data_IF_534991346314
#
_entry.id   IF_534991346314
#
_cell.length_a   1.000
_cell.length_b   1.000
_cell.length_c   1.000
_cell.angle_alpha   90.00
_cell.angle_beta   90.00
_cell.angle_gamma   90.00
#
_symmetry.space_group_name_H-M   'P 1'
#
loop_
_entity.id
_entity.type
_entity.pdbx_description
1 polymer ?
#
# COMPACT_ATOMS: atom_id res chain seq x y z
N UNK A 1 -26.65 43.04 55.61
CA UNK A 1 -25.59 43.32 55.59
C UNK A 1 -25.30 43.87 53.75
N UNK A 2 -25.19 44.83 53.44
CA UNK A 2 -24.95 45.99 52.56
C UNK A 2 -24.01 45.05 51.79
N UNK A 3 -23.89 44.78 50.17
CA UNK A 3 -24.19 46.23 48.96
C UNK A 3 -22.82 46.27 48.35
N UNK A 4 -22.68 45.99 47.28
CA UNK A 4 -22.01 46.42 46.17
C UNK A 4 -21.28 47.70 46.41
N UNK A 5 -20.33 47.68 45.56
CA UNK A 5 -19.38 48.59 44.88
C UNK A 5 -18.35 48.32 44.45
N UNK A 6 -17.57 48.14 43.06
CA UNK A 6 -17.21 49.38 42.38
C UNK A 6 -15.86 50.05 41.95
N UNK A 7 -15.08 50.42 41.22
CA UNK A 7 -13.86 50.92 40.82
C UNK A 7 -12.46 50.31 40.81
N UNK A 8 -11.91 49.38 39.32
CA UNK A 8 -11.36 50.57 38.31
C UNK A 8 -9.88 51.56 38.79
N UNK A 9 -9.20 51.39 38.27
CA UNK A 9 -8.06 52.09 37.77
C UNK A 9 -6.77 51.14 38.01
N UNK A 10 -5.30 51.21 37.75
CA UNK A 10 -4.63 52.06 36.27
C UNK A 10 -3.70 51.35 36.37
N UNK A 11 -3.26 51.33 34.73
CA UNK A 11 -1.94 51.92 33.97
C UNK A 11 -1.50 52.81 34.69
N UNK A 12 0.01 52.30 35.00
CA UNK A 12 1.16 52.90 34.61
C UNK A 12 1.84 52.20 34.77
N UNK A 13 3.30 52.47 34.03
CA UNK A 13 3.87 53.33 33.38
C UNK A 13 5.45 52.83 32.86
N UNK A 14 5.90 52.78 32.12
CA UNK A 14 6.91 54.12 31.50
C UNK A 14 6.60 54.09 29.86
N UNK A 15 6.67 55.04 29.56
CA UNK A 15 7.28 55.66 28.05
C UNK A 15 7.91 56.14 28.28
N UNK A 16 9.32 56.37 27.69
CA UNK A 16 10.36 57.80 27.87
C UNK A 16 11.13 56.85 26.30
N UNK A 17 11.73 58.45 25.80
CA UNK A 17 12.01 58.69 25.07
C UNK A 17 11.59 58.32 23.28
N UNK A 18 10.88 59.07 22.44
CA UNK A 18 10.75 59.34 21.04
C UNK A 18 11.07 61.10 21.36
N UNK A 19 12.28 61.34 20.08
CA UNK A 19 12.59 62.62 19.92
C UNK A 19 14.16 63.00 19.73
N UNK A 20 14.65 63.98 19.01
CA UNK A 20 15.19 64.05 17.16
C UNK A 20 16.21 64.95 17.35
N UNK A 21 16.91 63.68 16.02
CA UNK A 21 18.31 64.30 15.72
C UNK A 21 18.01 63.30 13.98
N UNK A 22 17.73 63.89 13.08
CA UNK A 22 18.03 65.01 12.44
C UNK A 22 18.62 64.90 10.69
N UNK A 23 18.51 63.91 10.22
CA UNK A 23 19.82 63.66 9.14
C UNK A 23 18.53 63.07 7.95
N UNK A 24 18.20 64.55 7.11
CA UNK A 24 17.83 64.30 5.51
C UNK A 24 18.68 63.40 4.92
N UNK A 25 18.65 62.30 4.45
CA UNK A 25 18.83 61.74 3.65
C UNK A 25 18.00 61.69 2.15
N UNK A 26 18.41 62.66 1.23
CA UNK A 26 18.05 62.64 0.50
C UNK A 26 18.24 61.43 -0.66
N UNK A 27 16.98 60.51 -0.76
CA UNK A 27 17.03 59.57 -1.67
C UNK A 27 17.30 59.86 -3.52
N UNK A 28 18.05 59.88 -4.00
CA UNK A 28 18.11 60.11 -5.07
C UNK A 28 17.54 59.09 -6.29
N UNK A 29 16.82 59.49 -6.92
CA UNK A 29 15.99 58.21 -8.31
C UNK A 29 16.57 56.69 -8.60
N UNK A 30 17.60 56.66 -8.52
CA UNK A 30 18.61 55.58 -8.81
C UNK A 30 18.86 54.26 -8.08
N UNK A 31 18.42 54.64 -6.52
CA UNK A 31 18.80 53.52 -5.72
C UNK A 31 17.09 52.45 -5.41
N UNK A 32 16.70 51.80 -6.47
CA UNK A 32 15.94 50.76 -5.84
C UNK A 32 16.09 49.52 -6.99
N UNK A 33 17.23 49.47 -7.32
CA UNK A 33 17.40 48.23 -7.74
C UNK A 33 16.83 46.89 -6.97
N UNK A 34 15.97 46.72 -6.70
CA UNK A 34 15.64 45.15 -6.07
C UNK A 34 16.02 44.28 -6.94
N UNK A 35 16.97 43.76 -7.21
CA UNK A 35 17.66 42.91 -7.59
C UNK A 35 16.47 41.96 -7.51
N UNK A 36 15.95 41.14 -8.24
CA UNK A 36 14.98 40.03 -7.41
C UNK A 36 15.91 38.75 -7.90
N UNK A 37 16.94 38.57 -7.18
CA UNK A 37 17.73 37.27 -7.15
C UNK A 37 16.60 36.19 -7.66
N UNK A 38 16.26 35.73 -8.10
CA UNK A 38 15.55 34.20 -8.69
C UNK A 38 15.88 33.27 -7.65
N UNK A 39 15.52 33.23 -6.84
CA UNK A 39 15.99 32.15 -6.06
C UNK A 39 16.03 30.49 -6.48
N UNK A 40 16.97 30.46 -6.60
CA UNK A 40 16.90 28.38 -7.16
C UNK A 40 16.17 28.04 -6.99
N UNK A 41 15.09 27.33 -7.44
CA UNK A 41 14.29 26.56 -7.22
C UNK A 41 14.85 25.23 -5.93
N UNK A 42 14.02 24.84 -4.83
CA UNK A 42 14.85 24.00 -3.68
C UNK A 42 14.76 22.56 -4.39
N UNK A 43 15.83 22.02 -4.51
CA UNK A 43 16.49 21.13 -5.02
C UNK A 43 16.51 19.67 -3.98
N UNK A 44 14.98 19.80 -3.39
CA UNK A 44 14.46 18.79 -2.14
C UNK A 44 13.57 17.21 -2.88
N UNK A 45 13.70 16.48 -1.88
CA UNK A 45 13.32 14.89 -2.44
C UNK A 45 11.78 15.50 -2.88
N UNK A 46 11.09 16.07 -2.54
CA UNK A 46 9.61 16.67 -2.95
C UNK A 46 9.63 17.33 -4.37
N UNK A 47 11.04 18.11 -4.75
CA UNK A 47 10.57 18.61 -6.12
C UNK A 47 11.06 17.74 -7.25
N UNK A 48 12.27 16.61 -6.52
CA UNK A 48 12.51 15.16 -7.03
C UNK A 48 11.71 14.46 -8.04
N UNK A 49 10.53 13.81 -6.52
CA UNK A 49 9.41 13.41 -6.78
C UNK A 49 8.63 13.33 -8.04
N UNK A 50 8.19 15.20 -7.27
CA UNK A 50 7.62 15.85 -8.91
C UNK A 50 8.17 15.81 -10.53
N UNK A 51 9.33 15.82 -10.16
CA UNK A 51 10.09 15.66 -11.82
C UNK A 51 10.19 14.43 -11.90
N UNK A 52 9.79 13.48 -11.51
CA UNK A 52 10.25 12.04 -12.04
C UNK A 52 9.92 11.69 -12.88
N UNK A 53 10.29 10.75 -13.69
CA UNK A 53 9.47 10.22 -15.14
C UNK A 53 8.35 9.15 -14.43
N UNK A 54 7.47 9.30 -14.69
CA UNK A 54 6.17 8.40 -14.36
C UNK A 54 5.65 7.42 -14.90
N UNK A 55 5.31 6.40 -14.23
CA UNK A 55 5.06 4.83 -15.01
C UNK A 55 3.26 5.37 -14.88
N UNK A 56 2.50 5.36 -15.96
CA UNK A 56 1.17 5.89 -16.21
C UNK A 56 0.89 4.34 -15.99
N UNK A 57 1.25 3.28 -16.41
CA UNK A 57 0.54 1.95 -15.93
C UNK A 57 0.08 1.50 -14.26
N UNK A 58 1.63 1.55 -13.92
CA UNK A 58 1.53 1.83 -12.14
C UNK A 58 0.55 2.68 -11.59
N UNK A 59 0.92 3.87 -12.11
CA UNK A 59 0.07 4.97 -11.78
C UNK A 59 -1.53 4.62 -11.42
N UNK A 60 -2.27 4.10 -12.86
CA UNK A 60 -3.49 3.69 -13.66
C UNK A 60 -4.02 2.66 -11.92
N UNK A 61 -2.77 1.42 -11.80
CA UNK A 61 -3.39 0.81 -10.89
C UNK A 61 -3.47 1.33 -9.57
N UNK A 62 -2.77 2.42 -9.54
CA UNK A 62 -2.96 2.70 -7.33
C UNK A 62 -3.90 3.69 -7.64
N UNK A 63 -4.56 4.05 -8.69
CA UNK A 63 -6.23 4.48 -8.51
C UNK A 63 -6.97 3.80 -8.44
N UNK A 64 -6.93 3.03 -9.34
CA UNK A 64 -8.27 1.66 -9.39
C UNK A 64 -7.78 0.79 -7.81
N UNK A 65 -6.59 0.68 -7.28
CA UNK A 65 -6.61 0.02 -6.01
C UNK A 65 -7.13 1.17 -4.61
N UNK A 66 -6.95 2.61 -4.69
CA UNK A 66 -7.45 3.41 -3.80
C UNK A 66 -9.34 3.36 -4.12
N UNK A 67 -9.73 3.16 -5.45
CA UNK A 67 -10.62 3.27 -5.30
C UNK A 67 -11.43 1.67 -4.74
N UNK A 68 -10.65 0.65 -5.09
CA UNK A 68 -11.21 -0.95 -4.26
C UNK A 68 -11.11 -0.32 -2.51
N UNK A 69 -9.98 -0.06 -1.92
CA UNK A 69 -10.14 0.23 -0.65
C UNK A 69 -11.37 1.26 -0.07
N UNK A 70 -11.64 2.00 -1.04
CA UNK A 70 -12.80 3.22 -0.54
C UNK A 70 -13.91 2.26 -0.26
N UNK A 71 -14.39 1.56 -1.59
CA UNK A 71 -14.93 0.35 -0.98
C UNK A 71 -15.66 -0.40 -0.29
N UNK A 72 -13.93 -0.93 -0.43
CA UNK A 72 -14.15 -2.26 1.42
C UNK A 72 -14.45 -1.45 2.50
N UNK A 73 -13.82 -0.17 2.57
CA UNK A 73 -13.61 0.30 3.81
C UNK A 73 -15.03 1.01 3.78
N UNK A 74 -16.46 1.77 2.76
CA UNK A 74 -17.85 1.45 3.17
C UNK A 74 -18.26 -0.06 3.37
N UNK A 75 -17.88 -0.85 3.05
CA UNK A 75 -18.33 -2.55 3.00
C UNK A 75 -18.54 -2.31 4.65
N UNK A 76 -17.11 -2.53 5.28
CA UNK A 76 -16.89 -2.48 6.68
C UNK A 76 -18.27 -1.79 7.70
N UNK A 77 -18.19 -0.43 7.16
CA UNK A 77 -19.07 0.46 7.79
C UNK A 77 -20.63 -0.74 7.78
N UNK A 78 -20.88 -0.79 6.52
CA UNK A 78 -22.23 -1.22 6.60
C UNK A 78 -22.15 -2.58 7.27
N UNK A 79 -21.16 -3.38 7.20
CA UNK A 79 -21.39 -4.50 7.95
C UNK A 79 -21.22 -4.38 9.53
N UNK A 80 -21.06 -3.57 9.97
CA UNK A 80 -21.15 -3.10 11.49
C UNK A 80 -22.31 -3.05 11.85
N UNK A 81 -23.69 -2.73 10.74
CA UNK A 81 -24.64 -2.48 10.73
C UNK A 81 -25.38 -3.51 11.32
N UNK A 82 -26.43 -3.81 12.38
CA UNK A 82 -26.99 -4.57 12.22
C UNK A 82 -27.80 -5.91 11.46
N UNK A 83 -28.62 -5.09 10.42
CA UNK A 83 -29.59 -5.38 9.89
C UNK A 83 -28.41 -5.50 7.68
N UNK A 84 -27.22 -5.14 8.09
CA UNK A 84 -26.63 -5.44 6.65
C UNK A 84 -27.19 -4.53 5.86
N UNK A 85 -27.54 -3.49 6.00
CA UNK A 85 -27.97 -2.22 5.24
C UNK A 85 -27.75 -0.67 6.06
N UNK A 86 -26.77 0.13 5.62
CA UNK A 86 -26.42 1.55 5.71
C UNK A 86 -27.66 2.38 5.12
N UNK A 87 -28.10 3.74 5.71
CA UNK A 87 -29.14 4.91 4.93
C UNK A 87 -27.78 5.43 4.42
N UNK A 88 -28.23 6.41 3.51
CA UNK A 88 -26.95 7.32 2.42
C UNK A 88 -26.83 8.24 3.67
N UNK A 89 -27.98 8.60 4.64
CA UNK A 89 -27.85 9.87 5.44
C UNK A 89 -26.55 8.83 7.01
N UNK A 90 -26.49 8.33 7.35
CA UNK A 90 -25.34 7.96 7.62
C UNK A 90 -24.10 8.07 7.63
N UNK A 91 -24.09 6.80 6.22
CA UNK A 91 -23.07 6.95 5.26
C UNK A 91 -22.47 8.33 4.98
N UNK A 92 -22.95 9.18 4.61
CA UNK A 92 -22.48 10.51 4.61
C UNK A 92 -21.79 10.82 5.72
N UNK A 93 -22.37 10.53 6.74
CA UNK A 93 -21.93 11.43 8.31
C UNK A 93 -20.01 10.74 8.33
N UNK A 94 -20.32 9.40 7.85
CA UNK A 94 -18.76 8.50 7.80
C UNK A 94 -17.68 8.54 6.43
N UNK A 95 -18.40 9.68 5.67
CA UNK A 95 -17.97 10.18 4.39
C UNK A 95 -16.06 10.72 4.83
N UNK A 96 -16.18 11.33 5.50
CA UNK A 96 -14.60 11.75 5.94
C UNK A 96 -13.82 10.75 6.77
N UNK A 97 -14.63 10.00 7.69
CA UNK A 97 -13.69 8.81 8.22
C UNK A 97 -13.43 7.58 7.03
N UNK A 98 -13.64 7.56 6.12
CA UNK A 98 -13.69 6.99 4.98
C UNK A 98 -12.85 7.76 3.55
N UNK A 99 -12.77 8.90 4.19
CA UNK A 99 -11.22 9.18 2.85
C UNK A 99 -12.26 9.52 1.77
N UNK A 100 -13.62 9.81 1.39
CA UNK A 100 -13.96 9.50 0.20
C UNK A 100 -14.08 11.28 0.33
N UNK A 101 -13.27 12.08 -1.00
CA UNK A 101 -13.56 13.20 -1.35
C UNK A 101 -14.99 13.36 -2.14
N UNK A 102 -15.49 12.04 -2.90
CA UNK A 102 -16.87 12.32 -3.32
C UNK A 102 -17.89 12.65 -2.87
N UNK A 103 -19.25 13.11 -2.86
CA UNK A 103 -20.55 12.22 -2.24
C UNK A 103 -20.84 10.74 -2.58
N UNK A 104 -21.32 10.50 -0.95
CA UNK A 104 -21.42 9.02 -0.80
C UNK A 104 -22.20 8.46 -2.37
N UNK A 105 -23.53 9.16 -2.26
CA UNK A 105 -24.19 8.88 -3.46
C UNK A 105 -23.91 8.62 -5.20
N UNK A 106 -22.79 9.77 -5.03
CA UNK A 106 -22.04 9.53 -6.59
C UNK A 106 -21.31 8.60 -6.57
N UNK A 107 -20.30 8.47 -5.41
CA UNK A 107 -19.46 6.91 -5.70
C UNK A 107 -20.27 5.33 -5.77
N UNK A 108 -21.74 5.52 -5.20
CA UNK A 108 -22.32 4.48 -4.90
C UNK A 108 -23.16 4.23 -6.25
N UNK A 109 -23.57 5.43 -7.10
CA UNK A 109 -23.75 5.21 -8.88
C UNK A 109 -22.76 4.68 -9.34
N UNK A 110 -21.85 5.21 -9.52
CA UNK A 110 -20.70 4.89 -10.11
C UNK A 110 -19.95 2.91 -9.97
N UNK A 111 -20.59 2.34 -9.10
CA UNK A 111 -19.97 1.07 -8.92
C UNK A 111 -21.51 0.35 -8.24
N UNK A 112 -22.30 0.01 -9.23
CA UNK A 112 -23.47 -0.81 -8.75
C UNK A 112 -23.61 -2.48 -8.92
N UNK A 113 -22.54 -2.73 -9.72
CA UNK A 113 -21.82 -4.32 -9.20
C UNK A 113 -21.14 -4.70 -7.36
N UNK A 114 -20.82 -3.46 -6.92
CA UNK A 114 -20.78 -3.43 -5.32
C UNK A 114 -21.67 -3.11 -4.49
N UNK A 115 -22.42 -2.20 -4.99
CA UNK A 115 -23.52 -1.41 -4.26
C UNK A 115 -24.49 -1.83 -4.88
N UNK A 116 -25.59 -2.16 -3.91
CA UNK A 116 -26.96 -2.26 -4.75
C UNK A 116 -28.09 -0.56 -3.86
N UNK A 117 -28.40 0.11 -4.08
CA UNK A 117 -29.09 1.18 -3.75
C UNK A 117 -30.38 0.95 -3.94
N UNK A 118 -31.14 1.16 -2.44
CA UNK A 118 -33.10 0.47 -2.93
C UNK A 118 -33.74 1.53 -1.82
N UNK A 119 -34.87 2.01 -1.36
CA UNK A 119 -35.71 2.60 -0.85
C UNK A 119 -36.17 1.72 -0.32
N UNK A 120 -35.76 2.21 1.03
CA UNK A 120 -36.30 1.24 2.55
C UNK A 120 -38.06 1.12 2.32
N UNK A 121 -39.13 0.24 1.81
CA UNK A 121 -40.08 0.23 2.11
C UNK A 121 -41.17 0.82 3.36
N UNK A 122 -40.78 0.85 4.52
CA UNK A 122 -41.44 1.40 5.72
C UNK A 122 -41.06 2.20 5.53
N UNK A 123 -39.20 2.74 5.67
CA UNK A 123 -38.76 4.25 6.28
C UNK A 123 -38.72 5.39 5.01
N UNK A 124 -39.15 5.01 4.00
CA UNK A 124 -39.00 5.67 2.81
C UNK A 124 -37.81 6.50 2.34
N UNK A 125 -36.54 5.63 2.65
CA UNK A 125 -35.24 6.33 2.70
C UNK A 125 -34.75 5.49 2.00
N UNK A 126 -33.39 6.34 1.43
CA UNK A 126 -32.45 5.90 0.51
C UNK A 126 -31.57 4.62 1.62
N UNK A 127 -31.24 3.54 1.25
CA UNK A 127 -30.57 2.54 1.89
C UNK A 127 -29.50 1.78 0.86
N UNK A 128 -28.53 1.99 0.93
CA UNK A 128 -27.41 1.15 0.33
C UNK A 128 -27.23 -0.79 1.21
N UNK A 129 -26.79 -1.88 0.44
CA UNK A 129 -26.29 -2.83 0.58
C UNK A 129 -25.35 -3.40 -0.30
N UNK A 130 -24.20 -4.46 0.33
CA UNK A 130 -23.33 -4.72 -0.94
C UNK A 130 -23.92 -5.83 -1.79
N UNK A 131 -23.45 -5.78 -2.31
CA UNK A 131 -24.00 -6.75 -3.60
C UNK A 131 -23.38 -8.31 -2.87
N UNK A 132 -24.31 -9.25 -3.28
CA UNK A 132 -23.97 -10.71 -3.10
C UNK A 132 -22.62 -11.14 -3.59
N UNK A 133 -22.20 -10.77 -5.05
CA UNK A 133 -21.04 -10.97 -5.50
C UNK A 133 -19.40 -10.42 -4.46
N UNK A 134 -19.75 -9.06 -4.38
CA UNK A 134 -18.70 -8.64 -3.79
C UNK A 134 -18.64 -9.14 -2.24
N UNK A 135 -19.57 -9.78 -1.39
CA UNK A 135 -19.71 -9.93 -0.23
C UNK A 135 -18.67 -11.67 -0.49
N UNK A 136 -19.42 -12.80 -1.17
CA UNK A 136 -18.71 -13.71 -2.22
C UNK A 136 -17.21 -13.75 -2.45
N UNK A 137 -16.71 -12.47 -2.99
CA UNK A 137 -15.24 -12.38 -3.05
C UNK A 137 -14.60 -11.67 -1.50
N UNK A 138 -14.64 -11.06 -1.02
CA UNK A 138 -14.91 -11.22 0.69
C UNK A 138 -14.50 -12.04 1.46
N UNK A 139 -15.51 -12.99 1.21
CA UNK A 139 -15.16 -14.57 2.03
C UNK A 139 -14.17 -15.52 1.38
N UNK A 140 -14.62 -15.49 0.25
CA UNK A 140 -13.43 -15.50 -0.64
C UNK A 140 -11.63 -16.00 -0.49
N UNK A 141 -11.45 -14.15 -0.40
CA UNK A 141 -10.29 -14.03 0.24
C UNK A 141 -10.30 -14.19 1.59
N UNK A 142 -10.95 -13.90 2.32
CA UNK A 142 -10.53 -14.47 4.06
C UNK A 142 -10.18 -16.23 4.47
N UNK A 143 -11.13 -17.02 3.17
CA UNK A 143 -10.77 -17.82 3.24
C UNK A 143 -9.52 -18.53 2.54
N UNK A 144 -8.91 -17.92 1.40
CA UNK A 144 -7.77 -17.97 0.88
C UNK A 144 -6.50 -17.63 1.61
N UNK A 145 -6.96 -16.85 2.77
CA UNK A 145 -5.98 -16.07 3.19
C UNK A 145 -5.60 -17.48 4.51
N UNK A 146 -6.86 -17.75 5.19
CA UNK A 146 -6.52 -19.06 5.85
C UNK A 146 -5.54 -20.21 5.35
N UNK A 147 -6.45 -20.54 4.08
CA UNK A 147 -5.38 -21.83 3.21
C UNK A 147 -4.14 -21.73 3.04
N UNK A 148 -3.82 -20.48 2.93
CA UNK A 148 -2.61 -20.09 2.69
C UNK A 148 -1.41 -19.63 3.83
N UNK A 149 -1.78 -20.12 5.42
CA UNK A 149 -1.04 -19.90 6.52
C UNK A 149 0.09 -20.59 6.41
N UNK A 150 0.82 -21.71 5.74
CA UNK A 150 2.23 -21.89 5.21
C UNK A 150 2.86 -21.11 4.60
N UNK A 151 2.08 -20.31 4.03
CA UNK A 151 3.10 -19.16 3.00
C UNK A 151 2.69 -17.93 3.83
N UNK A 152 1.95 -17.61 4.56
CA UNK A 152 1.92 -16.53 6.00
C UNK A 152 3.66 -16.97 6.46
N UNK A 153 3.49 -17.99 6.90
CA UNK A 153 4.31 -18.37 7.91
C UNK A 153 5.76 -18.36 7.44
N UNK A 154 6.08 -18.47 6.44
CA UNK A 154 7.04 -18.29 5.86
C UNK A 154 7.87 -17.08 5.47
N UNK A 155 7.15 -16.46 5.13
CA UNK A 155 7.25 -15.01 5.16
C UNK A 155 7.21 -13.83 6.36
N UNK A 156 6.63 -14.62 7.03
CA UNK A 156 7.08 -14.17 8.77
C UNK A 156 7.92 -14.81 8.96
N UNK A 157 8.91 -15.92 8.96
CA UNK A 157 9.65 -16.39 9.26
C UNK A 157 11.05 -15.64 8.42
N UNK A 158 10.57 -15.10 6.77
CA UNK A 158 12.00 -14.48 6.15
C UNK A 158 11.49 -13.12 6.58
N UNK A 159 10.73 -12.27 7.26
CA UNK A 159 10.51 -11.02 8.00
C UNK A 159 11.63 -10.69 8.76
N UNK A 160 11.61 -11.77 9.71
CA UNK A 160 12.19 -11.66 10.94
C UNK A 160 13.32 -12.15 10.86
N UNK A 161 13.94 -13.03 10.07
CA UNK A 161 15.48 -13.55 9.40
C UNK A 161 16.32 -12.33 8.72
N UNK A 162 15.72 -11.19 8.40
CA UNK A 162 15.26 -10.09 7.82
C UNK A 162 15.93 -8.98 9.02
N UNK A 163 15.70 -9.00 9.83
CA UNK A 163 15.64 -8.31 11.39
C UNK A 163 17.38 -8.72 11.82
N UNK A 164 18.09 -7.76 12.26
CA UNK A 164 19.42 -7.88 12.99
C UNK A 164 19.29 -8.93 14.12
N UNK A 165 18.34 -8.59 14.86
CA UNK A 165 18.07 -9.46 16.32
C UNK A 165 17.52 -10.59 16.52
N UNK A 166 16.90 -10.81 14.66
CA UNK A 166 15.54 -11.48 14.38
C UNK A 166 14.38 -11.82 15.50
N UNK A 167 14.55 -10.52 15.55
CA UNK A 167 12.83 -9.76 16.35
C UNK A 167 12.26 -8.88 15.49
N UNK A 168 10.37 -8.80 15.70
CA UNK A 168 10.40 -7.68 15.17
C UNK A 168 8.66 -7.17 16.43
N UNK A 169 8.52 -5.70 16.35
CA UNK A 169 7.39 -5.81 17.13
C UNK A 169 6.02 -5.85 16.68
N UNK A 170 5.17 -6.43 17.31
CA UNK A 170 3.93 -6.65 17.18
C UNK A 170 3.18 -5.61 16.51
N UNK A 171 3.11 -4.29 17.13
CA UNK A 171 2.72 -2.99 16.33
C UNK A 171 2.95 -2.74 15.30
N UNK A 172 4.20 -3.31 14.54
CA UNK A 172 5.08 -2.85 13.08
C UNK A 172 4.04 -3.55 12.32
N UNK A 173 4.17 -4.90 13.25
CA UNK A 173 3.27 -6.55 12.03
C UNK A 173 1.91 -5.88 12.04
N UNK A 174 1.49 -5.04 12.93
CA UNK A 174 0.13 -4.68 13.27
C UNK A 174 -0.79 -4.22 11.67
N UNK A 175 0.60 -2.89 11.45
CA UNK A 175 0.11 -1.94 10.54
C UNK A 175 0.58 -2.48 9.05
N UNK A 176 1.41 -3.46 9.03
CA UNK A 176 1.61 -4.12 7.36
C UNK A 176 0.87 -5.22 7.36
N UNK A 177 -0.03 -5.47 8.31
CA UNK A 177 -0.86 -7.08 8.16
C UNK A 177 -1.68 -7.57 6.66
N UNK A 178 -2.09 -5.90 6.21
CA UNK A 178 -2.99 -6.38 5.18
C UNK A 178 -2.10 -6.46 3.77
N UNK A 179 -0.64 -6.19 3.84
CA UNK A 179 0.66 -6.21 2.82
C UNK A 179 0.94 -7.71 3.16
N UNK A 180 1.05 -8.52 4.12
CA UNK A 180 1.55 -9.38 4.44
C UNK A 180 0.57 -10.33 4.24
N UNK A 181 -0.53 -9.73 4.13
CA UNK A 181 -1.72 -10.69 3.93
C UNK A 181 -2.05 -11.44 5.01
N UNK A 182 -2.07 -11.05 6.16
CA UNK A 182 -2.52 -11.77 7.27
C UNK A 182 -3.59 -11.78 7.86
N UNK A 183 -4.41 -12.84 8.31
CA UNK A 183 -5.30 -12.34 9.08
C UNK A 183 -5.45 -11.69 10.31
N UNK A 184 -6.69 -11.21 10.45
CA UNK A 184 -7.15 -9.81 11.45
C UNK A 184 -6.80 -10.61 13.02
N UNK A 185 -7.10 -11.86 12.91
CA UNK A 185 -6.71 -12.73 14.05
C UNK A 185 -5.67 -13.22 14.10
N UNK A 186 -4.83 -12.99 13.37
CA UNK A 186 -3.32 -13.89 13.14
C UNK A 186 -2.49 -14.57 14.78
N UNK A 187 -3.01 -13.36 15.93
CA UNK A 187 -2.25 -13.76 17.18
C UNK A 187 -2.87 -15.03 17.77
N UNK A 188 -4.41 -15.21 17.37
CA UNK A 188 -4.50 -16.35 18.17
C UNK A 188 -4.92 -17.64 16.98
N UNK A 189 -5.21 -16.86 15.70
CA UNK A 189 -5.35 -18.37 14.63
C UNK A 189 -3.79 -19.00 14.28
N UNK A 190 -2.71 -17.86 14.43
CA UNK A 190 -1.40 -18.71 13.59
C UNK A 190 -0.72 -18.87 14.35
N UNK A 191 0.08 -18.02 15.73
CA UNK A 191 0.56 -18.01 16.45
C UNK A 191 0.95 -19.34 17.21
N UNK A 192 -0.52 -19.31 17.67
CA UNK A 192 -0.50 -20.78 18.62
C UNK A 192 0.16 -22.12 18.12
N UNK A 193 -0.18 -22.10 16.54
CA UNK A 193 0.18 -23.30 15.96
C UNK A 193 1.89 -23.44 15.43
N UNK A 194 2.54 -22.61 14.96
CA UNK A 194 3.83 -22.32 14.81
C UNK A 194 4.50 -21.66 16.40
N UNK A 195 4.19 -22.03 17.53
CA UNK A 195 5.17 -22.04 18.34
C UNK A 195 6.76 -23.11 18.48
N UNK A 196 6.91 -23.82 17.97
CA UNK A 196 8.19 -24.18 17.67
C UNK A 196 9.32 -23.17 16.94
N UNK A 197 9.16 -22.48 15.64
CA UNK A 197 9.39 -21.46 14.97
C UNK A 197 9.32 -19.99 15.27
N UNK A 198 8.27 -19.86 15.82
CA UNK A 198 7.62 -18.30 16.56
C UNK A 198 7.30 -18.17 17.65
N UNK A 199 8.30 -17.30 18.87
CA UNK A 199 7.90 -17.09 20.33
C UNK A 199 8.35 -15.62 20.72
N UNK A 200 7.24 -15.71 21.17
CA UNK A 200 6.42 -14.67 21.90
C UNK A 200 7.25 -14.13 22.91
N UNK A 201 8.13 -13.72 23.16
CA UNK A 201 9.32 -13.31 24.15
C UNK A 201 8.37 -12.20 25.12
N UNK A 202 7.57 -11.34 24.56
CA UNK A 202 6.62 -10.31 25.50
C UNK A 202 5.83 -9.86 25.06
N UNK A 203 4.25 -9.75 24.68
CA UNK A 203 3.24 -9.10 24.20
C UNK A 203 3.55 -8.68 23.16
N UNK A 204 4.81 -7.56 23.62
CA UNK A 204 4.52 -6.89 21.91
C UNK A 204 6.12 -7.25 21.40
N UNK A 205 6.74 -8.44 21.35
CA UNK A 205 7.75 -8.42 20.59
C UNK A 205 7.51 -10.18 20.07
N UNK A 206 7.72 -10.49 18.85
CA UNK A 206 7.79 -11.70 18.26
C UNK A 206 9.19 -11.55 18.24
N UNK A 207 9.61 -13.25 18.12
CA UNK A 207 11.32 -13.41 17.85
C UNK A 207 10.89 -14.58 16.96
N UNK A 208 11.84 -15.09 16.55
CA UNK A 208 12.25 -16.42 15.62
C UNK A 208 12.95 -17.46 16.57
N UNK A 209 12.31 -18.32 16.33
CA UNK A 209 13.62 -19.13 17.31
C UNK A 209 14.61 -20.22 17.04
N UNK A 210 14.17 -20.72 15.58
CA UNK A 210 15.69 -21.47 14.70
C UNK A 210 15.11 -20.78 13.56
N UNK A 211 16.72 -20.47 12.76
CA UNK A 211 16.91 -20.20 11.41
C UNK A 211 16.65 -21.30 10.76
N UNK A 212 16.12 -20.91 9.70
CA UNK A 212 15.64 -22.09 8.72
C UNK A 212 16.29 -21.55 7.46
N UNK A 213 17.59 -21.96 7.11
CA UNK A 213 18.67 -21.95 6.37
C UNK A 213 17.80 -21.91 4.81
N UNK A 214 16.97 -23.16 4.64
CA UNK A 214 16.32 -23.53 3.04
C UNK A 214 15.91 -21.80 2.88
N UNK A 215 14.75 -21.45 3.84
CA UNK A 215 14.05 -20.05 3.40
C UNK A 215 15.26 -18.72 3.28
N UNK A 216 16.71 -18.94 3.86
CA UNK A 216 17.51 -17.71 3.45
C UNK A 216 17.77 -17.04 2.11
N UNK A 217 17.19 -17.88 0.74
CA UNK A 217 17.19 -17.27 -0.13
C UNK A 217 16.03 -16.26 -0.92
N UNK A 218 16.94 -15.26 -0.72
CA UNK A 218 16.08 -13.74 -1.28
C UNK A 218 15.83 -13.96 -2.66
N UNK A 219 14.62 -13.34 -3.16
CA UNK A 219 14.21 -13.51 -4.10
C UNK A 219 14.93 -12.59 -5.28
N UNK A 220 15.59 -12.17 -5.20
CA UNK A 220 16.70 -11.26 -6.32
C UNK A 220 17.38 -12.64 -6.61
N UNK A 221 17.92 -13.36 -5.69
CA UNK A 221 18.94 -14.38 -5.74
C UNK A 221 18.38 -15.47 -6.56
N UNK A 222 16.74 -15.67 -6.48
CA UNK A 222 16.15 -16.96 -7.21
C UNK A 222 15.86 -16.55 -8.64
N UNK A 223 15.78 -15.26 -9.07
CA UNK A 223 16.28 -14.16 -10.43
C UNK A 223 17.44 -14.27 -10.69
N UNK A 224 18.67 -14.58 -9.95
CA UNK A 224 19.70 -14.79 -10.69
C UNK A 224 20.23 -16.03 -10.96
N UNK A 225 19.69 -16.96 -10.55
CA UNK A 225 20.06 -18.31 -10.76
C UNK A 225 19.02 -19.02 -11.89
N UNK A 226 18.00 -17.92 -12.05
CA UNK A 226 17.55 -18.12 -13.59
C UNK A 226 17.91 -17.54 -14.22
N UNK A 227 18.58 -16.23 -14.44
CA UNK A 227 19.37 -15.71 -15.37
C UNK A 227 20.47 -16.21 -15.68
N UNK A 228 20.78 -16.74 -14.95
CA UNK A 228 22.41 -17.53 -15.22
C UNK A 228 21.93 -18.95 -16.09
N UNK A 229 21.14 -19.81 -15.17
CA UNK A 229 20.79 -21.14 -16.20
C UNK A 229 19.77 -20.74 -17.23
N UNK A 230 18.98 -20.34 -17.48
CA UNK A 230 18.51 -20.08 -18.98
C UNK A 230 18.36 -19.11 -19.88
N UNK A 231 19.17 -18.26 -19.35
CA UNK A 231 19.76 -17.28 -20.10
C UNK A 231 21.67 -17.36 -20.33
N UNK A 232 22.25 -18.56 -19.91
CA UNK A 232 23.54 -18.36 -19.74
C UNK A 232 24.48 -17.29 -20.26
N UNK A 233 24.03 -15.81 -19.30
CA UNK A 233 24.42 -14.75 -18.55
C UNK A 233 26.28 -15.11 -17.79
N UNK A 234 27.08 -14.42 -18.29
CA UNK A 234 28.09 -14.69 -17.06
C UNK A 234 28.24 -14.66 -15.56
N UNK A 235 28.49 -15.45 -14.72
CA UNK A 235 28.61 -15.15 -13.25
C UNK A 235 28.76 -14.09 -12.92
N UNK A 236 30.07 -13.53 -13.30
CA UNK A 236 30.58 -12.36 -13.35
C UNK A 236 29.27 -10.93 -13.28
N UNK A 237 28.51 -11.11 -14.17
CA UNK A 237 27.68 -9.91 -14.46
C UNK A 237 26.75 -10.13 -13.78
N UNK A 238 26.64 -11.25 -13.31
CA UNK A 238 24.63 -11.90 -12.92
C UNK A 238 25.06 -11.85 -11.11
N UNK A 239 25.87 -12.08 -10.46
CA UNK A 239 26.05 -12.25 -8.85
C UNK A 239 25.55 -11.51 -8.23
N UNK A 240 25.50 -10.89 -8.30
CA UNK A 240 25.23 -8.79 -7.43
C UNK A 240 24.60 -8.36 -8.36
N UNK A 241 23.84 -8.81 -9.67
CA UNK A 241 22.91 -8.04 -9.72
C UNK A 241 21.31 -7.79 -9.46
N UNK A 242 20.70 -6.69 -10.18
CA UNK A 242 19.06 -6.76 -9.91
C UNK A 242 18.22 -6.66 -11.57
N UNK A 243 17.32 -7.12 -11.15
CA UNK A 243 16.64 -6.58 -12.47
C UNK A 243 16.63 -5.18 -12.16
N UNK A 244 16.45 -4.70 -13.62
CA UNK A 244 16.28 -3.45 -14.06
C UNK A 244 15.20 -3.33 -14.98
N UNK A 245 14.13 -2.70 -14.89
CA UNK A 245 12.93 -2.23 -15.78
C UNK A 245 12.99 -0.59 -15.43
N UNK A 246 13.21 0.44 -16.85
CA UNK A 246 13.16 1.85 -16.73
C UNK A 246 11.60 2.04 -16.99
N UNK A 247 10.61 3.18 -17.07
CA UNK A 247 9.68 3.32 -17.17
C UNK A 247 9.85 4.16 -19.16
N UNK A 248 8.82 4.23 -19.80
CA UNK A 248 8.78 4.81 -20.98
C UNK A 248 8.99 6.07 -21.02
N UNK A 249 9.69 6.34 -21.75
CA UNK A 249 10.31 8.09 -21.80
C UNK A 249 11.20 8.60 -20.33
N UNK A 250 12.08 7.49 -19.65
CA UNK A 250 13.33 7.37 -18.88
C UNK A 250 14.33 8.14 -19.58
N UNK A 251 14.82 9.18 -19.08
CA UNK A 251 15.81 10.49 -19.72
C UNK A 251 17.43 9.38 -19.55
N UNK A 252 18.05 8.96 -20.46
CA UNK A 252 19.47 8.28 -19.85
C UNK A 252 20.44 9.19 -19.79
N UNK A 253 21.10 9.51 -19.00
CA UNK A 253 22.22 10.79 -18.94
C UNK A 253 23.54 9.90 -19.37
N UNK A 254 23.99 11.13 -20.08
CA UNK A 254 25.62 10.39 -20.43
C UNK A 254 26.46 9.66 -19.36
N UNK A 255 27.19 8.43 -19.46
CA UNK A 255 27.51 7.72 -18.39
C UNK A 255 26.79 6.87 -17.09
N UNK A 256 25.68 7.08 -17.51
CA UNK A 256 24.36 6.29 -17.01
C UNK A 256 24.45 4.97 -16.94
N UNK A 257 25.11 4.54 -17.79
CA UNK A 257 25.11 2.81 -18.36
C UNK A 257 25.86 2.28 -17.57
N UNK A 258 27.26 3.00 -17.88
CA UNK A 258 28.51 2.99 -17.30
C UNK A 258 28.65 2.47 -15.84
N UNK A 259 28.16 3.48 -15.09
CA UNK A 259 27.76 3.42 -13.70
C UNK A 259 26.73 2.71 -13.02
N UNK A 260 25.89 2.41 -14.30
CA UNK A 260 24.59 0.96 -13.41
C UNK A 260 25.56 -0.24 -13.71
N UNK A 261 26.05 -0.25 -14.74
CA UNK A 261 26.87 -1.68 -15.25
C UNK A 261 28.15 -2.04 -13.54
N UNK A 262 28.59 -0.81 -13.11
CA UNK A 262 29.86 -0.98 -12.25
C UNK A 262 28.79 -0.98 -10.84
N UNK A 263 27.49 -0.25 -10.59
CA UNK A 263 27.15 -0.91 -9.89
C UNK A 263 26.48 -2.09 -9.43
N UNK A 264 25.80 -2.76 -10.59
CA UNK A 264 25.49 -3.75 -10.98
C UNK A 264 26.51 -4.75 -10.47
N UNK A 265 27.91 -4.90 -10.87
CA UNK A 265 28.65 -5.79 -10.41
C UNK A 265 29.72 -5.63 -8.81
N UNK A 266 28.95 -4.56 -8.18
CA UNK A 266 29.38 -4.25 -6.84
C UNK A 266 29.14 -5.34 -5.99
N UNK A 267 29.72 -6.05 -5.33
CA UNK A 267 30.03 -6.78 -4.25
C UNK A 267 29.29 -6.50 -3.00
N UNK A 268 28.18 -6.93 -2.50
CA UNK A 268 27.84 -6.78 -1.38
C UNK A 268 27.19 -7.99 -0.29
N UNK A 269 27.11 -7.69 0.23
CA UNK A 269 26.62 -8.53 1.65
C UNK A 269 25.11 -9.32 1.26
N UNK A 270 24.57 -9.76 1.34
CA UNK A 270 23.26 -10.63 0.47
C UNK A 270 22.53 -10.11 1.91
N UNK A 271 20.79 -10.27 2.12
CA UNK A 271 20.20 -9.87 2.92
C UNK A 271 20.26 -10.78 3.64
N UNK A 272 20.02 -11.80 3.67
CA UNK A 272 20.02 -13.25 4.91
C UNK A 272 21.92 -13.60 5.18
N UNK A 273 22.79 -13.25 4.51
CA UNK A 273 24.09 -13.26 5.09
C UNK A 273 24.32 -12.06 6.08
N UNK A 274 24.80 -13.02 7.20
CA UNK A 274 25.52 -12.84 8.37
C UNK A 274 26.64 -11.68 8.00
N UNK A 275 27.11 -10.51 9.09
CA UNK A 275 27.84 -9.67 8.75
C UNK A 275 29.07 -10.07 9.96
N UNK A 276 29.44 -11.38 10.14
CA UNK A 276 30.11 -11.64 11.22
C UNK A 276 31.75 -11.37 11.34
N UNK A 277 32.48 -10.68 10.54
CA UNK A 277 33.83 -10.35 10.23
C UNK A 277 33.95 -8.52 10.25
N UNK A 278 33.16 -7.66 9.88
CA UNK A 278 33.33 -6.49 9.52
C UNK A 278 32.23 -5.77 9.50
N UNK A 279 32.39 -4.50 9.84
CA UNK A 279 31.31 -3.38 9.41
C UNK A 279 31.60 -2.79 8.26
N UNK A 280 30.33 -2.53 7.14
CA UNK A 280 30.47 -2.21 5.87
C UNK A 280 31.30 -0.90 5.88
N UNK A 281 32.54 -0.67 5.86
CA UNK A 281 32.91 0.60 5.81
C UNK A 281 32.61 1.57 4.27
N UNK A 282 32.57 0.61 3.21
CA UNK A 282 32.11 1.13 1.77
C UNK A 282 30.81 1.64 1.53
N UNK A 283 30.44 2.92 2.09
CA UNK A 283 29.05 3.58 1.22
C UNK A 283 28.34 2.61 0.36
N UNK A 284 29.11 2.88 -0.64
CA UNK A 284 27.96 2.12 -1.94
C UNK A 284 27.59 0.63 -1.64
N UNK A 285 28.20 -0.05 -1.38
CA UNK A 285 28.41 -1.33 -0.92
C UNK A 285 27.37 -1.68 0.65
N UNK A 286 27.10 -1.03 1.26
CA UNK A 286 25.62 -0.74 1.83
C UNK A 286 24.73 0.26 1.74
N UNK A 287 24.73 1.05 0.61
CA UNK A 287 23.58 1.41 -0.20
C UNK A 287 23.06 0.60 -0.87
N UNK A 288 24.10 -0.63 -1.29
CA UNK A 288 23.48 -1.95 -2.62
C UNK A 288 23.06 -3.16 -1.43
N UNK A 289 23.48 -3.00 -0.47
CA UNK A 289 22.95 -4.00 0.94
C UNK A 289 21.22 -3.35 1.01
N UNK A 290 21.13 -2.24 1.60
CA UNK A 290 19.92 -1.49 1.64
C UNK A 290 18.93 -2.03 0.28
N UNK A 291 19.30 -1.83 -1.01
CA UNK A 291 18.64 -1.97 -1.84
C UNK A 291 18.16 -3.62 -1.88
N UNK A 292 19.03 -4.28 -1.33
CA UNK A 292 18.50 -5.89 -1.56
C UNK A 292 17.63 -5.87 -0.19
N UNK A 293 17.49 -5.62 0.95
CA UNK A 293 17.02 -5.60 1.90
C UNK A 293 15.35 -5.36 1.55
N UNK A 294 15.68 -4.16 0.64
CA UNK A 294 14.19 -3.38 0.33
C UNK A 294 13.88 -4.27 -0.54
N UNK A 295 14.13 -4.54 -1.35
CA UNK A 295 13.49 -5.24 -2.59
C UNK A 295 13.28 -6.28 -1.78
N UNK A 296 13.79 -7.31 -1.03
CA UNK A 296 13.44 -8.74 -0.30
C UNK A 296 11.99 -7.94 0.33
N UNK A 297 12.12 -7.40 1.22
CA UNK A 297 11.16 -6.81 2.41
C UNK A 297 9.68 -6.24 1.12
N UNK A 298 9.65 -5.63 0.03
CA UNK A 298 8.70 -5.29 -0.46
C UNK A 298 8.27 -6.65 -1.32
N UNK A 299 9.27 -7.60 -1.56
CA UNK A 299 8.83 -8.92 -2.23
C UNK A 299 8.11 -10.16 -0.96
N UNK A 300 7.88 -10.11 0.01
CA UNK A 300 7.43 -10.18 1.16
C UNK A 300 6.25 -10.09 0.65
N UNK A 301 5.60 -9.00 0.45
CA UNK A 301 3.95 -8.46 0.20
C UNK A 301 3.81 -8.92 -0.69
N UNK A 302 2.16 -9.05 -0.98
CA UNK A 302 1.03 -9.90 -1.43
C UNK A 302 1.45 -9.09 -2.47
N UNK A 303 0.86 -8.04 -2.48
CA UNK A 303 0.84 -7.23 -4.12
C UNK A 303 2.17 -6.62 -4.37
N UNK A 304 3.91 -7.22 -4.11
CA UNK A 304 4.78 -6.97 -3.64
C UNK A 304 5.32 -5.17 -3.98
N UNK A 305 4.45 -4.25 -3.11
CA UNK A 305 4.07 -2.78 -2.88
C UNK A 305 3.89 -2.59 -1.76
N UNK A 306 4.49 -1.75 -1.00
CA UNK A 306 3.86 -0.58 0.44
C UNK A 306 4.62 0.61 0.66
N UNK A 307 3.21 0.74 1.43
CA UNK A 307 3.06 2.84 1.81
C UNK A 307 4.52 3.08 2.39
N UNK A 308 4.77 4.24 1.81
CA UNK A 308 6.18 5.01 2.27
C UNK A 308 6.33 5.07 3.81
N UNK A 309 4.98 5.72 4.21
CA UNK A 309 4.93 5.80 5.85
C UNK A 309 4.95 4.43 6.90
N UNK A 310 4.69 3.36 5.80
CA UNK A 310 4.71 1.64 6.79
C UNK A 310 5.93 1.57 6.92
N UNK A 311 6.85 1.65 5.19
CA UNK A 311 8.41 1.04 5.21
C UNK A 311 8.88 2.19 6.41
N UNK A 312 9.13 3.11 6.91
CA UNK A 312 9.31 3.68 7.61
C UNK A 312 9.41 3.52 9.40
N UNK A 313 8.91 2.80 9.48
CA UNK A 313 8.46 2.29 11.21
C UNK A 313 10.12 0.78 10.45
N UNK A 314 10.09 0.29 9.71
CA UNK A 314 11.54 -0.67 9.44
C UNK A 314 12.93 -0.46 9.53
N UNK A 315 12.86 1.07 9.73
CA UNK A 315 14.51 1.97 9.24
C UNK A 315 14.78 1.14 9.99
N UNK A 316 14.75 1.26 11.39
CA UNK A 316 15.47 1.17 12.67
C UNK A 316 16.14 -0.80 13.09
N UNK A 317 14.72 -1.31 12.39
CA UNK A 317 14.91 -2.96 12.77
C UNK A 317 15.93 -3.70 11.55
N UNK A 318 16.09 -3.08 10.60
CA UNK A 318 16.90 -3.37 9.21
C UNK A 318 18.33 -2.55 9.42
N UNK A 319 18.31 -1.29 9.98
CA UNK A 319 20.02 -0.49 10.45
C UNK A 319 19.77 0.26 9.37
N UNK A 320 19.04 0.78 8.17
CA UNK A 320 18.67 1.69 7.40
C UNK A 320 18.38 2.99 7.62
N UNK A 321 19.81 3.60 7.54
CA UNK A 321 19.70 4.83 8.60
C UNK A 321 19.91 5.97 6.94
N UNK A 322 18.72 5.93 5.84
CA UNK A 322 18.60 6.43 5.02
C UNK A 322 17.07 7.10 5.15
N UNK A 323 16.99 8.62 4.04
CA UNK A 323 16.01 9.31 3.78
C UNK A 323 15.41 8.37 2.55
N UNK A 324 14.13 7.63 2.86
CA UNK A 324 13.68 6.49 2.18
C UNK A 324 12.93 6.97 0.61
N UNK A 325 12.42 8.34 1.21
CA UNK A 325 12.08 8.91 0.00
C UNK A 325 13.37 9.19 -0.86
N UNK A 326 14.65 9.59 -0.83
CA UNK A 326 15.49 9.85 -1.58
C UNK A 326 16.07 8.90 -2.16
N UNK A 327 16.27 8.05 -1.64
CA UNK A 327 16.79 6.54 -1.38
C UNK A 327 16.01 6.01 -2.73
N UNK A 328 14.97 5.68 -2.50
CA UNK A 328 14.08 5.05 -3.57
C UNK A 328 14.09 6.37 -4.89
N UNK A 329 14.44 7.61 -4.98
CA UNK A 329 14.41 8.18 -6.15
C UNK A 329 15.66 7.30 -6.77
N UNK A 330 16.86 7.47 -5.95
CA UNK A 330 17.66 7.21 -6.30
C UNK A 330 18.19 5.96 -7.57
N UNK A 331 17.30 4.98 -7.24
CA UNK A 331 16.99 3.71 -7.83
C UNK A 331 15.84 3.45 -8.72
N UNK A 332 14.82 4.22 -9.69
CA UNK A 332 14.22 4.16 -10.12
C UNK A 332 14.02 3.31 -11.21
N UNK A 333 14.83 2.43 -11.43
CA UNK A 333 14.97 0.84 -12.80
C UNK A 333 14.39 -0.19 -11.43
N UNK A 334 14.52 0.33 -10.79
CA UNK A 334 14.06 -0.81 -9.67
C UNK A 334 13.06 -1.15 -8.58
N UNK A 335 12.81 0.39 -8.04
CA UNK A 335 11.23 0.53 -7.42
C UNK A 335 10.58 2.20 -8.23
N UNK A 336 9.69 2.16 -7.87
CA UNK A 336 8.53 3.19 -8.53
C UNK A 336 8.38 4.15 -7.23
N UNK A 337 7.82 4.89 -7.11
CA UNK A 337 6.97 5.40 -5.84
C UNK A 337 5.77 6.35 -6.67
N UNK A 338 4.93 5.60 -6.10
CA UNK A 338 3.41 6.27 -6.71
C UNK A 338 2.75 7.08 -5.74
N UNK A 339 2.70 8.57 -6.70
CA UNK A 339 2.03 9.48 -5.34
C UNK A 339 0.31 9.60 -6.18
N UNK A 340 -0.44 8.63 -6.41
CA UNK A 340 -1.87 8.43 -7.20
C UNK A 340 -2.72 7.65 -6.55
N UNK A 341 -2.37 6.99 -5.46
CA UNK A 341 -2.92 6.23 -4.34
C UNK A 341 -3.41 7.47 -3.44
N UNK A 342 -3.66 7.07 -2.08
CA UNK A 342 -3.99 7.73 -0.82
C UNK A 342 -2.90 8.03 -0.37
N UNK A 343 -1.76 7.70 -0.15
CA UNK A 343 -0.56 7.37 0.39
C UNK A 343 0.44 7.60 -0.46
N UNK A 344 1.77 7.74 -0.42
CA UNK A 344 2.62 7.52 -1.28
C UNK A 344 3.18 5.84 -0.91
N UNK A 345 3.14 5.29 -2.24
CA UNK A 345 3.25 3.77 -1.81
C UNK A 345 4.56 3.35 -3.22
N UNK A 346 5.30 2.66 -2.82
CA UNK A 346 6.30 2.73 -3.20
C UNK A 346 6.20 0.83 -3.91
N UNK A 347 6.37 0.95 -5.33
CA UNK A 347 6.29 -0.77 -5.55
C UNK A 347 7.26 -0.74 -6.66
N UNK A 348 7.59 -2.19 -6.59
CA UNK A 348 8.83 -3.21 -6.89
C UNK A 348 8.20 -3.31 -8.19
N UNK A 349 9.05 -2.82 -9.45
CA UNK A 349 9.24 -2.81 -10.88
C UNK A 349 9.24 -4.00 -11.83
N UNK A 350 10.08 -4.77 -11.00
CA UNK A 350 10.08 -6.32 -11.60
C UNK A 350 9.33 -7.50 -11.37
N UNK A 351 7.96 -7.07 -10.45
CA UNK A 351 7.77 -7.90 -10.12
C UNK A 351 6.26 -7.51 -11.25
N UNK A 352 6.00 -6.52 -11.76
CA UNK A 352 4.73 -6.20 -12.51
C UNK A 352 5.23 -6.04 -14.05
N UNK A 353 4.35 -6.81 -14.57
CA UNK A 353 4.60 -6.83 -16.30
C UNK A 353 2.71 -6.25 -16.74
N UNK A 354 2.57 -5.01 -17.64
CA UNK A 354 1.47 -4.96 -17.99
C UNK A 354 0.37 -4.26 -17.01
N UNK A 355 1.04 -4.07 -15.76
CA UNK A 355 -0.27 -3.46 -14.76
C UNK A 355 -0.45 -4.78 -14.25
N UNK A 356 0.18 -6.05 -13.77
CA UNK A 356 -0.23 -7.39 -13.53
C UNK A 356 1.17 -7.47 -12.76
N UNK A 357 0.81 -8.54 -11.53
CA UNK A 357 1.99 -9.17 -11.01
C UNK A 357 2.05 -10.16 -12.19
N UNK A 358 3.36 -10.53 -11.88
CA UNK A 358 4.40 -11.42 -12.84
C UNK A 358 3.93 -13.31 -12.38
N UNK A 359 4.31 -12.65 -10.56
CA UNK A 359 4.17 -14.41 -9.92
C UNK A 359 2.74 -13.92 -8.75
N UNK A 360 1.67 -14.68 -9.28
CA UNK A 360 0.92 -14.11 -8.54
C UNK A 360 0.40 -14.58 -7.40
N UNK A 361 0.05 -14.50 -6.08
CA UNK A 361 -0.54 -15.09 -5.00
C UNK A 361 -1.83 -15.40 -5.17
N UNK A 362 -2.55 -16.30 -4.34
CA UNK A 362 -3.65 -16.66 -4.44
C UNK A 362 -4.72 -15.74 -4.05
N UNK A 363 -4.47 -14.54 -2.93
CA UNK A 363 -4.56 -13.55 -2.00
C UNK A 363 -4.73 -12.21 -3.46
N UNK A 364 -3.59 -12.42 -3.87
CA UNK A 364 -3.97 -11.25 -5.28
C UNK A 364 -4.54 -11.70 -6.44
N UNK A 365 -5.27 -13.17 -6.51
CA UNK A 365 -5.90 -13.65 -7.12
C UNK A 365 -7.50 -13.21 -7.41
N UNK A 366 -7.62 -13.20 -5.82
CA UNK A 366 -9.05 -12.88 -5.19
C UNK A 366 -9.11 -11.30 -5.32
N UNK A 367 -8.00 -10.77 -4.86
CA UNK A 367 -8.36 -9.37 -4.18
C UNK A 367 -8.07 -8.63 -6.30
N UNK A 368 -7.38 -8.74 -7.08
CA UNK A 368 -7.92 -8.65 -8.36
C UNK A 368 -9.09 -8.96 -8.70
N UNK A 369 -10.03 -10.33 -8.74
CA UNK A 369 -11.70 -10.12 -9.22
C UNK A 369 -12.26 -8.93 -8.65
N UNK A 370 -12.15 -8.75 -7.56
CA UNK A 370 -12.69 -7.63 -6.37
C UNK A 370 -12.52 -6.16 -7.57
N UNK A 371 -11.10 -6.37 -7.57
CA UNK A 371 -10.58 -4.54 -8.41
C UNK A 371 -11.74 -4.82 -9.93
N UNK A 372 -11.64 -5.67 -10.75
CA UNK A 372 -12.01 -6.04 -12.26
C UNK A 372 -13.89 -6.08 -11.47
N UNK A 373 -14.07 -5.96 -11.00
CA UNK A 373 -15.52 -6.08 -10.62
C UNK A 373 -16.10 -4.32 -10.20
N UNK A 374 -14.77 -3.60 -9.91
CA UNK A 374 -15.10 -2.04 -9.22
C UNK A 374 -14.73 -1.58 -10.71
N UNK A 375 -13.75 -1.78 -11.47
CA UNK A 375 -13.74 -1.91 -12.81
C UNK A 375 -14.58 -1.70 -13.75
N UNK A 376 -15.32 -2.77 -13.75
CA UNK A 376 -17.10 -2.70 -14.66
C UNK A 376 -17.60 -1.70 -14.20
N UNK A 377 -17.77 -0.81 -12.90
CA UNK A 377 -18.61 0.42 -13.00
C UNK A 377 -20.09 0.13 -13.35
N UNK A 378 -20.09 1.15 -14.01
CA UNK A 378 -21.85 1.22 -14.37
C UNK A 378 -21.86 0.67 -15.66
N UNK A 379 -21.18 -0.29 -16.50
CA UNK A 379 -21.16 -0.88 -17.44
C UNK A 379 -21.59 -1.76 -17.59
N UNK A 380 -22.63 -3.00 -18.59
CA UNK A 380 -23.20 -3.98 -18.30
C UNK A 380 -24.45 -4.14 -17.19
N UNK A 381 -24.81 -3.15 -16.55
CA UNK A 381 -25.71 -3.37 -15.40
C UNK A 381 -27.22 -3.99 -15.81
N UNK A 382 -27.26 -4.13 -17.43
CA UNK A 382 -28.47 -4.98 -17.64
C UNK A 382 -28.12 -6.67 -18.36
N UNK A 383 -27.00 -6.54 -18.56
CA UNK A 383 -26.54 -8.46 -18.17
C UNK A 383 -27.05 -8.94 -17.00
N UNK A 384 -26.59 -8.17 -15.96
CA UNK A 384 -26.55 -9.00 -14.45
C UNK A 384 -28.23 -9.14 -14.32
N UNK A 385 -29.22 -8.80 -14.78
CA UNK A 385 -30.61 -8.66 -14.29
C UNK A 385 -30.94 -10.22 -14.79
N UNK A 386 -30.25 -10.17 -16.33
CA UNK A 386 -31.32 -11.58 -16.99
C UNK A 386 -30.84 -13.00 -16.48
N UNK A 387 -29.57 -13.11 -16.20
CA UNK A 387 -29.05 -14.34 -14.81
C UNK A 387 -29.85 -14.20 -13.43
N UNK A 388 -30.37 -13.03 -13.38
CA UNK A 388 -30.88 -13.53 -12.14
C UNK A 388 -32.75 -14.20 -12.58
N UNK A 389 -33.14 -13.83 -13.69
CA UNK A 389 -34.12 -13.86 -14.12
C UNK A 389 -34.15 -15.08 -14.68
N UNK A 390 -33.30 -16.15 -15.43
CA UNK A 390 -33.20 -17.10 -15.96
C UNK A 390 -33.35 -17.75 -14.94
N UNK A 391 -32.48 -18.28 -13.49
CA UNK A 391 -32.58 -19.04 -12.54
C UNK A 391 -34.15 -18.91 -11.63
N UNK A 392 -34.96 -18.23 -12.08
CA UNK A 392 -36.29 -17.78 -11.57
C UNK A 392 -37.24 -18.82 -12.12
N UNK A 393 -37.26 -18.45 -13.59
CA UNK A 393 -37.48 -19.16 -14.63
C UNK A 393 -38.01 -20.89 -14.90
N UNK A 394 -36.82 -21.24 -14.11
CA UNK A 394 -36.38 -22.87 -14.38
C UNK A 394 -37.19 -23.47 -13.25
N UNK A 395 -37.49 -22.81 -12.00
CA UNK A 395 -37.96 -23.51 -10.84
C UNK A 395 -39.82 -23.43 -10.94
N UNK A 396 -40.23 -23.29 -12.36
CA UNK A 396 -41.78 -22.58 -12.23
C UNK A 396 -42.08 -23.79 -12.97
N UNK A 397 -41.89 -24.65 -13.65
CA UNK A 397 -41.82 -25.32 -14.59
C UNK A 397 -41.91 -27.06 -14.12
N UNK A 398 -41.44 -27.43 -13.64
CA UNK A 398 -41.26 -28.68 -12.49
C UNK A 398 -42.37 -29.04 -11.43
N UNK A 399 -44.04 -28.67 -12.04
CA UNK A 399 -44.91 -29.19 -11.37
C UNK A 399 -45.86 -28.98 -11.68
N UNK A 400 -46.22 -30.28 -12.86
CA UNK A 400 -47.40 -31.06 -12.58
C UNK A 400 -46.94 -32.32 -13.79
N UNK A 401 -47.21 -33.38 -13.57
CA UNK A 401 -47.41 -35.10 -14.26
C UNK A 401 -47.36 -36.12 -12.94
N UNK A 402 -48.69 -36.25 -12.31
CA UNK A 402 -48.79 -37.49 -11.65
C UNK A 402 -50.24 -37.31 -11.49
N UNK A 403 -51.34 -38.18 -11.73
CA UNK A 403 -51.99 -39.21 -12.45
C UNK A 403 -53.24 -39.58 -12.93
N UNK A 404 -53.79 -40.14 -14.06
CA UNK A 404 -54.94 -40.78 -13.95
C UNK A 404 -54.63 -42.15 -14.40
N UNK A 405 -54.61 -43.01 -13.90
CA UNK A 405 -55.05 -44.13 -14.82
C UNK A 405 -56.66 -44.67 -14.84
N UNK A 406 -56.83 -44.84 -16.08
CA UNK A 406 -57.96 -45.72 -16.64
C UNK A 406 -57.97 -46.57 -17.67
N UNK A 407 -58.38 -47.50 -17.68
CA UNK A 407 -59.01 -49.24 -18.42
C UNK A 407 -58.99 -48.14 -19.83
N UNK A 408 -58.75 -49.38 -21.16
CA UNK A 408 -59.49 -50.06 -21.81
C UNK A 408 -58.60 -50.94 -23.00
N UNK A 409 -59.13 -52.19 -23.09
CA UNK A 409 -58.73 -52.55 -24.57
C UNK A 409 -57.33 -53.68 -24.27
#
# INVERSE_FOLDING_TARGET
>A
MASILSGARSLHSLALLSRMLGETTQLGPFNRSVQRRWRKPVDSARTRLEGRTRDHRLDKLMVQLRNLRLALALHEVISQQRNGYASLQLLSRWRHEVGLNIEVGAFLKKYPHVFQTYVHPVKRNHCCKVTQKMSDLIAEEDAVVRENEVGVVQRLKKLLMLSVDGTLNMHALWLIRRELGLPDDYRSSILPNHRHDLILKSPDTLSLFSRDETLAVAKVDEWRKREYTEKWLAESETKYAFPINFPTGFKVQKGFREKLKNWQRLPYTKPYEKNDSHPICNVERLEKRIVGVLHELLSLTVERMMPLERLSHFRRLYTMEVNLREFFLKYPGIFYISTKGSTQTVILRDSYSKGYLIEPNPVYIVRRKMLDLVLSGSRNVGECQQDSATWSAEEHDLGSSHGCQDNIC
#
